data_IF_463317010740
#
_entry.id   IF_463317010740
#
_cell.length_a   1.000
_cell.length_b   1.000
_cell.length_c   1.000
_cell.angle_alpha   90.00
_cell.angle_beta   90.00
_cell.angle_gamma   90.00
#
_symmetry.space_group_name_H-M   'P 1'
#
loop_
_entity.id
_entity.type
_entity.pdbx_description
1 polymer ?
#
# COMPACT_ATOMS: atom_id res chain seq x y z
N UNK A 1 4.28 -46.42 47.79
CA UNK A 1 5.34 -45.14 47.58
C UNK A 1 4.26 -43.87 47.79
N UNK A 2 3.84 -43.33 49.15
CA UNK A 2 3.87 -42.35 49.49
C UNK A 2 3.36 -40.65 48.53
N UNK A 3 2.22 -40.17 48.83
CA UNK A 3 1.50 -39.59 49.90
C UNK A 3 2.84 -38.11 50.14
N UNK A 4 2.48 -36.80 49.60
CA UNK A 4 2.32 -35.72 50.82
C UNK A 4 2.22 -34.61 49.85
N UNK A 5 0.83 -33.42 49.49
CA UNK A 5 0.65 -32.45 50.24
C UNK A 5 2.05 -31.18 50.69
N UNK A 6 0.91 -30.05 49.34
CA UNK A 6 0.32 -28.93 49.81
C UNK A 6 1.54 -27.71 49.55
N UNK A 7 0.60 -26.23 49.08
CA UNK A 7 0.50 -25.25 50.16
C UNK A 7 0.55 -24.41 48.51
N UNK A 8 -0.66 -23.41 48.44
CA UNK A 8 -1.75 -22.24 49.27
C UNK A 8 -0.54 -21.47 49.50
N UNK A 9 -1.01 -20.17 48.79
CA UNK A 9 -0.75 -18.83 49.80
C UNK A 9 -1.12 -18.23 48.46
N UNK A 10 -2.24 -17.19 48.15
CA UNK A 10 -2.79 -16.44 48.90
C UNK A 10 -2.31 -15.03 48.41
N UNK A 11 -2.89 -13.62 47.91
CA UNK A 11 -2.16 -12.78 47.70
C UNK A 11 -3.27 -11.49 47.35
N UNK A 12 -3.91 -10.70 47.93
CA UNK A 12 -4.33 -9.67 47.92
C UNK A 12 -4.68 -9.11 46.74
N UNK A 13 -6.04 -9.43 46.80
CA UNK A 13 -7.24 -8.07 46.84
C UNK A 13 -7.19 -6.84 47.56
N UNK A 14 -7.01 -5.88 46.67
CA UNK A 14 -7.13 -4.50 47.44
C UNK A 14 -7.09 -3.36 45.93
N UNK A 15 -7.83 -1.96 45.92
CA UNK A 15 -9.05 -1.24 46.44
C UNK A 15 -8.94 -0.43 45.48
N UNK A 16 -10.27 -0.48 45.68
CA UNK A 16 -10.91 1.10 45.39
C UNK A 16 -10.25 2.24 44.79
N UNK A 17 -10.76 2.65 43.15
CA UNK A 17 -10.84 3.85 43.31
C UNK A 17 -11.85 4.97 42.24
N UNK A 18 -13.22 4.68 42.88
CA UNK A 18 -13.88 5.75 42.42
C UNK A 18 -13.71 7.64 42.49
N UNK A 19 -13.72 8.06 41.96
CA UNK A 19 -13.95 9.59 41.89
C UNK A 19 -14.78 9.74 40.30
N UNK A 20 -15.62 9.99 40.69
CA UNK A 20 -17.44 10.73 39.60
C UNK A 20 -16.96 12.16 40.34
N UNK A 21 -16.38 13.25 39.74
CA UNK A 21 -16.89 14.68 39.59
C UNK A 21 -16.58 15.17 38.23
N UNK A 22 -17.63 15.69 37.86
CA UNK A 22 -18.11 16.57 36.66
C UNK A 22 -17.29 17.97 36.63
N UNK A 23 -17.31 18.39 35.24
CA UNK A 23 -16.68 19.30 34.96
C UNK A 23 -16.95 20.00 33.46
N UNK A 24 -18.18 20.23 33.06
CA UNK A 24 -18.98 20.46 31.78
C UNK A 24 -19.00 22.29 32.07
N UNK A 25 -17.65 22.52 31.14
CA UNK A 25 -17.55 23.98 31.28
C UNK A 25 -18.49 24.05 29.54
N UNK A 26 -18.80 25.21 29.83
CA UNK A 26 -19.64 26.15 28.63
C UNK A 26 -19.12 26.67 27.60
N UNK A 27 -20.25 25.72 26.50
CA UNK A 27 -20.20 25.76 24.95
C UNK A 27 -19.52 27.83 25.09
N UNK A 28 -18.68 27.57 23.66
CA UNK A 28 -18.42 29.30 23.62
C UNK A 28 -18.16 28.95 22.01
N UNK A 29 -19.30 28.03 21.23
CA UNK A 29 -19.34 28.56 19.72
C UNK A 29 -19.47 29.96 19.52
N UNK A 30 -17.66 30.31 18.70
CA UNK A 30 -17.79 31.05 17.76
C UNK A 30 -18.69 31.30 16.87
N UNK A 31 -19.07 32.74 17.19
CA UNK A 31 -20.05 32.92 15.90
C UNK A 31 -19.48 32.86 14.72
N UNK A 32 -20.23 32.62 13.78
CA UNK A 32 -19.92 32.88 12.43
C UNK A 32 -19.63 34.25 12.20
N UNK A 33 -18.41 34.09 11.28
CA UNK A 33 -18.18 35.61 10.28
C UNK A 33 -19.11 35.91 9.14
N UNK A 34 -19.75 37.28 9.40
CA UNK A 34 -20.17 37.89 8.18
C UNK A 34 -19.77 37.46 6.79
N UNK A 35 -20.52 36.44 6.01
CA UNK A 35 -20.18 36.29 4.57
C UNK A 35 -19.60 37.54 3.84
N UNK A 36 -18.58 37.38 3.81
CA UNK A 36 -18.12 38.75 2.40
C UNK A 36 -18.22 37.90 1.03
N UNK A 37 -19.09 39.27 0.23
CA UNK A 37 -20.00 38.66 -1.27
C UNK A 37 -18.42 37.96 -1.71
N UNK A 38 -18.40 37.25 -2.31
CA UNK A 38 -17.95 37.16 -3.93
C UNK A 38 -18.02 38.07 -4.74
N UNK A 39 -17.02 38.67 -5.46
CA UNK A 39 -17.15 39.30 -6.63
C UNK A 39 -17.13 38.27 -8.15
N UNK A 40 -18.78 38.46 -8.05
CA UNK A 40 -19.27 38.09 -9.64
C UNK A 40 -18.31 38.47 -10.74
N UNK A 41 -17.55 37.29 -11.25
CA UNK A 41 -16.64 37.52 -12.70
C UNK A 41 -17.24 36.91 -13.30
N UNK A 42 -18.23 37.61 -14.30
CA UNK A 42 -18.87 37.10 -15.71
C UNK A 42 -17.98 37.07 -16.76
N UNK A 43 -18.82 35.45 -17.08
CA UNK A 43 -18.64 34.68 -17.99
C UNK A 43 -18.35 35.00 -19.60
N UNK A 44 -16.52 35.38 -19.35
CA UNK A 44 -15.93 35.60 -20.80
C UNK A 44 -16.61 34.69 -22.00
N UNK A 45 -17.19 35.27 -22.97
CA UNK A 45 -18.39 34.81 -24.03
C UNK A 45 -16.89 33.58 -25.08
N UNK A 46 -17.22 32.08 -25.29
CA UNK A 46 -16.51 31.64 -25.89
C UNK A 46 -16.56 31.95 -27.11
N UNK A 47 -15.39 32.65 -27.30
CA UNK A 47 -14.72 32.70 -28.47
C UNK A 47 -15.39 31.60 -29.84
N UNK A 48 -15.66 32.20 -30.73
CA UNK A 48 -16.61 31.02 -31.90
C UNK A 48 -15.32 31.20 -32.81
N UNK A 49 -14.13 30.07 -33.19
CA UNK A 49 -13.09 30.24 -34.04
C UNK A 49 -13.59 29.13 -35.08
N UNK A 50 -14.09 29.48 -36.20
CA UNK A 50 -14.83 28.91 -37.39
C UNK A 50 -13.71 27.24 -37.80
N UNK A 51 -14.80 26.46 -38.29
CA UNK A 51 -13.90 25.31 -38.97
C UNK A 51 -12.85 25.70 -39.97
N UNK A 52 -11.70 25.62 -40.01
CA UNK A 52 -10.60 25.50 -41.28
C UNK A 52 -11.14 24.00 -41.70
N UNK A 53 -11.00 24.27 -43.58
CA UNK A 53 -11.37 23.07 -44.46
C UNK A 53 -10.19 22.13 -44.36
N UNK A 54 -10.62 20.98 -45.41
CA UNK A 54 -9.53 19.43 -44.91
C UNK A 54 -8.27 19.82 -46.19
N UNK A 55 -7.18 19.87 -45.70
CA UNK A 55 -6.50 19.31 -46.75
C UNK A 55 -6.39 18.22 -46.67
N UNK A 56 -6.65 17.64 -48.26
CA UNK A 56 -6.39 16.48 -48.90
C UNK A 56 -4.87 16.64 -49.30
N UNK A 57 -4.04 15.95 -48.54
CA UNK A 57 -2.83 15.18 -49.58
C UNK A 57 -2.60 13.80 -48.95
N UNK A 58 -3.07 13.23 -49.90
CA UNK A 58 -2.23 11.43 -49.70
C UNK A 58 -0.90 11.99 -50.19
N UNK A 59 -0.15 10.69 -49.18
CA UNK A 59 0.87 10.44 -49.33
C UNK A 59 1.26 8.79 -48.42
N UNK A 60 0.87 7.83 -49.90
CA UNK A 60 1.31 6.58 -49.54
C UNK A 60 2.87 6.89 -49.34
N UNK A 61 3.55 6.43 -48.12
CA UNK A 61 4.63 5.44 -47.57
C UNK A 61 4.24 4.53 -47.18
N UNK A 62 4.63 3.14 -48.23
CA UNK A 62 4.55 1.81 -47.37
C UNK A 62 5.82 2.17 -46.89
N UNK A 63 5.61 1.70 -45.64
CA UNK A 63 6.60 1.90 -44.54
C UNK A 63 6.42 0.16 -44.29
N UNK A 64 7.08 -1.19 -44.72
CA UNK A 64 6.72 -2.49 -44.58
C UNK A 64 7.76 -2.23 -43.31
N UNK A 65 7.81 -2.09 -42.09
CA UNK A 65 8.36 -2.03 -40.68
C UNK A 65 7.25 -3.83 -40.42
N UNK A 66 8.12 -4.94 -40.66
CA UNK A 66 8.08 -5.94 -40.18
C UNK A 66 8.54 -5.94 -38.54
N UNK A 67 7.14 -5.47 -38.00
CA UNK A 67 7.01 -5.87 -36.25
C UNK A 67 6.99 -6.90 -36.17
N UNK A 68 8.48 -7.73 -35.95
CA UNK A 68 8.15 -8.65 -34.80
C UNK A 68 7.36 -8.76 -34.03
N UNK A 69 5.80 -8.67 -34.26
CA UNK A 69 5.32 -8.76 -33.22
C UNK A 69 5.58 -10.35 -32.15
N UNK A 70 6.69 -10.42 -31.36
CA UNK A 70 6.53 -11.59 -30.68
C UNK A 70 5.81 -10.78 -29.50
N UNK A 71 4.64 -11.42 -29.69
CA UNK A 71 3.30 -11.50 -28.88
C UNK A 71 4.15 -12.75 -27.54
N UNK A 72 4.70 -12.04 -26.58
CA UNK A 72 5.33 -12.70 -25.60
C UNK A 72 4.29 -13.27 -24.92
N UNK A 73 4.34 -14.93 -25.56
CA UNK A 73 3.46 -15.69 -25.14
C UNK A 73 3.85 -15.79 -23.11
N UNK A 74 2.77 -16.10 -22.79
CA UNK A 74 3.16 -16.25 -21.22
C UNK A 74 3.80 -17.46 -21.17
N UNK A 75 4.97 -17.80 -21.02
CA UNK A 75 5.72 -18.71 -20.38
C UNK A 75 4.75 -19.64 -19.42
N UNK A 76 5.19 -20.92 -19.73
CA UNK A 76 3.88 -21.87 -18.97
C UNK A 76 4.28 -21.81 -17.94
N UNK A 77 3.12 -22.02 -16.84
CA UNK A 77 3.09 -21.41 -15.40
C UNK A 77 3.85 -22.79 -15.04
N UNK A 78 5.10 -22.41 -14.41
CA UNK A 78 5.53 -24.17 -13.89
C UNK A 78 4.95 -24.35 -12.50
N UNK A 79 4.10 -26.00 -12.70
CA UNK A 79 3.47 -25.84 -11.32
C UNK A 79 4.13 -26.05 -9.57
N UNK A 80 5.33 -25.74 -9.52
CA UNK A 80 5.62 -25.45 -8.06
C UNK A 80 6.18 -23.60 -8.47
N UNK A 81 5.46 -22.83 -9.08
CA UNK A 81 6.00 -21.46 -9.39
C UNK A 81 5.34 -20.47 -8.47
N UNK A 82 6.15 -20.24 -7.33
CA UNK A 82 5.70 -19.28 -6.04
C UNK A 82 4.76 -18.14 -6.88
N UNK A 83 3.51 -18.05 -6.43
CA UNK A 83 2.63 -16.86 -7.02
C UNK A 83 2.40 -15.99 -5.81
N UNK A 84 2.37 -14.43 -6.43
CA UNK A 84 2.16 -13.33 -5.30
C UNK A 84 1.07 -13.75 -4.34
N UNK A 85 -0.09 -14.32 -4.94
CA UNK A 85 -1.17 -15.05 -4.02
C UNK A 85 -0.42 -15.79 -2.90
N UNK A 86 0.16 -16.48 -2.93
CA UNK A 86 1.14 -17.11 -1.99
C UNK A 86 2.43 -16.66 -1.26
N UNK A 87 2.71 -15.62 -1.65
CA UNK A 87 3.41 -14.79 -0.66
C UNK A 87 2.58 -13.59 -0.27
N UNK A 88 1.39 -13.00 -0.54
CA UNK A 88 0.92 -12.24 0.33
C UNK A 88 -0.17 -13.01 1.46
N UNK A 89 -0.11 -14.50 1.13
CA UNK A 89 -0.84 -15.34 2.19
C UNK A 89 0.13 -15.58 3.43
N UNK A 90 1.23 -15.65 3.13
CA UNK A 90 2.41 -15.77 4.05
C UNK A 90 2.87 -14.12 4.76
N UNK A 91 2.81 -13.03 4.41
CA UNK A 91 3.00 -12.16 4.50
C UNK A 91 1.51 -11.71 5.56
N UNK A 92 0.56 -12.09 5.59
CA UNK A 92 -0.75 -11.25 5.89
C UNK A 92 -0.91 -12.72 7.26
N UNK A 93 -0.36 -14.03 6.90
CA UNK A 93 -0.10 -14.87 8.18
C UNK A 93 0.99 -14.26 9.38
N UNK A 94 2.02 -13.90 8.94
CA UNK A 94 3.11 -13.09 9.60
C UNK A 94 2.72 -11.77 10.16
N UNK A 95 2.00 -11.27 9.62
CA UNK A 95 0.84 -9.97 10.04
C UNK A 95 0.07 -10.53 11.30
N UNK A 96 -0.84 -11.18 10.94
CA UNK A 96 -2.10 -11.72 11.93
C UNK A 96 -1.52 -12.19 13.05
N UNK A 97 -0.36 -12.93 13.23
CA UNK A 97 0.47 -13.45 14.05
C UNK A 97 0.66 -12.10 15.14
N UNK A 98 1.84 -11.53 14.13
CA UNK A 98 2.45 -10.56 15.34
C UNK A 98 1.40 -9.51 15.67
N UNK A 99 0.47 -9.37 15.39
CA UNK A 99 -0.78 -8.04 15.51
C UNK A 99 -1.79 -8.74 16.17
N UNK A 100 -1.72 -10.47 16.60
CA UNK A 100 -2.50 -10.91 17.39
C UNK A 100 -4.32 -10.91 16.71
N UNK A 101 -4.39 -10.90 15.44
CA UNK A 101 -5.66 -10.87 14.45
C UNK A 101 -6.35 -9.19 14.49
N UNK A 102 -5.37 -8.79 14.75
CA UNK A 102 -6.24 -7.15 14.19
C UNK A 102 -5.73 -7.02 13.02
N UNK A 103 -6.97 -5.88 12.58
CA UNK A 103 -7.20 -5.59 11.02
C UNK A 103 -6.25 -4.55 11.04
N UNK A 104 -5.45 -5.08 9.73
CA UNK A 104 -4.67 -3.95 9.15
C UNK A 104 -4.78 -4.00 7.59
N UNK A 105 -4.16 -2.89 7.18
CA UNK A 105 -3.88 -2.42 6.02
C UNK A 105 -2.44 -3.13 5.39
N UNK A 106 -1.88 -2.92 4.09
CA UNK A 106 -0.94 -4.02 3.84
C UNK A 106 -0.64 -3.20 2.49
N UNK A 107 0.83 -2.82 2.01
CA UNK A 107 1.59 -2.43 1.05
C UNK A 107 1.31 -3.55 0.37
N UNK A 108 1.67 -2.94 -1.18
CA UNK A 108 2.25 -4.13 -2.21
C UNK A 108 3.49 -4.38 -1.72
N UNK A 109 3.78 -5.33 -2.67
CA UNK A 109 5.50 -6.08 -2.01
C UNK A 109 6.26 -5.12 -2.63
N UNK A 110 7.62 -5.37 -1.73
CA UNK A 110 8.07 -3.81 -2.37
C UNK A 110 9.86 -5.05 -1.91
N UNK A 111 11.06 -4.28 -2.38
CA UNK A 111 12.13 -4.83 -1.82
C UNK A 111 12.87 -3.71 -1.19
N UNK A 112 13.12 -4.15 0.07
CA UNK A 112 14.58 -3.41 1.25
C UNK A 112 15.30 -2.46 0.31
N UNK A 113 16.18 -2.91 -0.67
CA UNK A 113 17.08 -1.94 -1.88
C UNK A 113 16.81 -2.37 -3.20
N UNK A 114 17.01 -1.34 -3.93
CA UNK A 114 17.49 -1.90 -5.37
C UNK A 114 18.41 -1.71 -5.66
N UNK A 115 19.62 -2.15 -6.87
CA UNK A 115 19.06 -3.69 -6.88
C UNK A 115 19.10 -4.49 -5.66
N UNK A 116 18.59 -5.55 -5.42
CA UNK A 116 18.24 -6.61 -4.21
C UNK A 116 19.36 -7.74 -4.43
N UNK A 117 20.15 -8.03 -3.09
CA UNK A 117 21.15 -8.87 -3.52
C UNK A 117 20.27 -10.35 -3.08
N UNK A 118 18.92 -9.97 -2.26
CA UNK A 118 18.57 -11.60 -2.11
C UNK A 118 16.94 -11.35 -2.16
N UNK A 119 16.70 -12.13 -2.15
CA UNK A 119 15.34 -12.74 -2.91
C UNK A 119 14.23 -12.69 -1.56
N UNK A 120 14.46 -11.78 -1.81
CA UNK A 120 13.17 -11.16 -0.62
C UNK A 120 12.14 -10.39 -1.70
N UNK A 121 11.40 -10.42 -0.53
CA UNK A 121 10.18 -8.95 -0.13
C UNK A 121 9.53 -8.73 0.87
N UNK A 122 9.49 -7.27 1.42
CA UNK A 122 9.16 -6.13 1.51
C UNK A 122 7.95 -5.80 1.90
N UNK A 123 7.19 -5.93 2.82
CA UNK A 123 5.47 -5.45 3.20
C UNK A 123 5.83 -4.75 4.57
N UNK A 124 5.04 -3.34 4.40
CA UNK A 124 4.83 -2.72 5.56
C UNK A 124 2.93 -3.18 5.75
N UNK A 125 2.82 -3.18 7.04
CA UNK A 125 1.24 -3.78 7.34
C UNK A 125 1.13 -2.48 8.61
N UNK A 126 0.04 -1.76 8.38
CA UNK A 126 -0.23 -0.61 9.60
C UNK A 126 -1.79 -1.62 10.42
N UNK A 127 -1.60 -1.33 12.24
CA UNK A 127 -2.43 -1.84 12.17
C UNK A 127 -4.09 -0.48 12.31
N UNK A 128 -4.72 -1.04 11.93
CA UNK A 128 -6.25 -0.07 12.15
C UNK A 128 -6.97 -0.37 13.11
N UNK A 129 -7.17 0.28 13.97
CA UNK A 129 -8.04 0.61 15.16
C UNK A 129 -9.15 1.13 14.70
N UNK A 130 -10.55 0.78 14.91
CA UNK A 130 -11.71 1.66 14.53
C UNK A 130 -11.96 2.83 15.32
N UNK A 131 -12.42 3.95 14.87
CA UNK A 131 -13.18 4.87 15.61
C UNK A 131 -14.63 4.88 15.87
N UNK A 132 -14.89 5.39 17.07
CA UNK A 132 -16.10 5.82 17.12
C UNK A 132 -16.69 6.50 15.86
N UNK A 133 -16.13 7.77 15.89
CA UNK A 133 -16.94 8.19 14.70
C UNK A 133 -17.16 8.32 13.32
N UNK A 134 -16.48 6.87 12.92
CA UNK A 134 -16.83 6.65 11.64
C UNK A 134 -15.85 5.16 11.04
N UNK A 135 -17.32 4.58 10.12
CA UNK A 135 -16.83 3.66 9.68
C UNK A 135 -15.45 3.05 8.69
N UNK A 136 -15.42 3.80 7.99
CA UNK A 136 -13.75 4.34 7.19
C UNK A 136 -12.63 4.72 7.56
N UNK A 137 -12.71 5.63 8.74
CA UNK A 137 -11.45 6.51 9.28
C UNK A 137 -11.07 5.47 10.22
N UNK A 138 -10.05 4.83 10.48
CA UNK A 138 -8.96 4.70 11.42
C UNK A 138 -7.75 4.78 11.98
N UNK A 139 -7.41 4.70 12.99
CA UNK A 139 -6.26 5.30 13.52
C UNK A 139 -5.14 4.37 13.62
N UNK A 140 -4.39 4.53 13.32
CA UNK A 140 -3.39 4.05 13.14
C UNK A 140 -2.13 3.32 14.09
N UNK A 141 -2.38 2.18 14.46
CA UNK A 141 -2.02 1.65 15.36
C UNK A 141 -0.35 1.26 15.47
N UNK A 142 0.30 -0.42 15.56
CA UNK A 142 1.21 -0.57 15.52
C UNK A 142 1.36 -0.77 13.81
N UNK A 143 2.70 -0.24 13.51
CA UNK A 143 3.19 -0.42 11.94
C UNK A 143 4.41 -2.00 12.48
N UNK A 144 3.99 -2.77 11.14
CA UNK A 144 5.04 -3.88 11.00
C UNK A 144 5.55 -3.97 9.59
N UNK A 145 7.18 -4.32 9.75
CA UNK A 145 7.83 -4.54 8.25
C UNK A 145 7.46 -6.59 8.01
N UNK A 146 7.03 -6.62 7.33
CA UNK A 146 7.15 -8.04 7.16
C UNK A 146 8.09 -8.48 6.11
N UNK A 147 8.94 -9.44 6.06
CA UNK A 147 10.23 -9.91 5.07
C UNK A 147 9.61 -11.33 4.68
N UNK A 148 9.16 -11.46 3.24
CA UNK A 148 9.40 -13.01 2.92
C UNK A 148 10.25 -13.11 1.71
N UNK A 149 10.69 -14.32 2.67
CA UNK A 149 12.25 -14.82 2.00
C UNK A 149 11.18 -16.20 1.00
N UNK A 150 11.54 -15.39 -0.47
CA UNK A 150 11.01 -16.01 -1.80
C UNK A 150 11.62 -17.83 -1.91
N UNK A 151 12.61 -17.97 -1.56
CA UNK A 151 13.23 -18.98 -1.49
C UNK A 151 13.05 -20.40 -0.23
N UNK A 152 13.07 -19.66 0.87
CA UNK A 152 12.63 -20.75 1.82
C UNK A 152 10.51 -20.93 2.31
N UNK A 153 10.45 -19.92 1.47
CA UNK A 153 8.99 -18.98 1.45
C UNK A 153 8.52 -19.10 2.97
N UNK A 154 9.57 -18.73 3.85
CA UNK A 154 9.24 -18.15 5.38
C UNK A 154 8.94 -16.67 5.51
N UNK A 155 8.19 -15.94 6.40
CA UNK A 155 7.94 -14.86 6.55
C UNK A 155 8.30 -14.59 8.26
N UNK A 156 8.72 -13.29 8.28
CA UNK A 156 8.93 -12.98 9.98
C UNK A 156 8.64 -11.35 9.92
N UNK A 157 7.75 -10.91 10.59
CA UNK A 157 7.32 -9.27 11.17
C UNK A 157 8.71 -8.95 12.30
N UNK A 158 8.58 -7.69 11.89
CA UNK A 158 9.75 -6.70 12.72
C UNK A 158 8.38 -5.90 12.87
N UNK A 159 8.20 -5.30 14.10
CA UNK A 159 7.77 -4.11 15.07
C UNK A 159 8.48 -2.77 14.33
N UNK A 160 7.96 -2.13 13.53
CA UNK A 160 8.33 -0.89 13.42
C UNK A 160 8.63 0.63 14.12
N UNK A 161 9.02 1.86 14.40
CA UNK A 161 8.81 2.88 15.02
C UNK A 161 7.29 3.34 14.33
N UNK A 162 6.78 4.15 15.44
CA UNK A 162 5.12 4.20 14.68
C UNK A 162 5.45 5.20 13.96
N UNK A 163 4.96 5.73 12.94
CA UNK A 163 4.77 6.56 11.83
C UNK A 163 4.21 7.97 12.72
N UNK A 164 5.20 9.05 11.76
CA UNK A 164 5.12 10.35 12.27
C UNK A 164 3.60 10.99 11.34
N UNK A 165 3.84 10.68 10.62
CA UNK A 165 3.01 11.49 9.59
C UNK A 165 1.35 10.91 9.18
N UNK A 166 1.70 9.06 9.34
CA UNK A 166 0.33 8.59 9.29
C UNK A 166 -0.26 8.10 11.00
N UNK A 167 -1.03 9.10 10.77
CA UNK A 167 -1.67 8.73 12.20
C UNK A 167 -3.21 8.37 12.32
N UNK A 168 -3.87 8.61 10.43
CA UNK A 168 -5.31 8.14 10.74
C UNK A 168 -5.39 7.32 9.03
N UNK A 169 -5.75 6.53 8.90
CA UNK A 169 -5.87 5.96 7.62
C UNK A 169 -6.94 5.68 7.29
N UNK A 170 -7.61 6.17 5.92
CA UNK A 170 -8.83 6.02 5.81
C UNK A 170 -8.98 5.24 4.55
N UNK A 171 -9.70 3.86 4.77
CA UNK A 171 -9.96 2.90 3.96
C UNK A 171 -10.54 3.36 2.12
N UNK A 172 -9.13 3.50 1.38
CA UNK A 172 -9.43 3.54 -0.25
C UNK A 172 -9.80 1.78 -0.49
N UNK A 173 -11.19 2.43 -1.42
CA UNK A 173 -10.66 0.71 -2.52
C UNK A 173 -10.48 0.98 -3.80
N UNK A 174 -9.37 0.46 -3.77
CA UNK A 174 -8.97 0.72 -5.33
C UNK A 174 -10.01 -0.02 -6.55
N UNK A 175 -9.59 1.03 -7.70
CA UNK A 175 -10.66 0.44 -9.03
C UNK A 175 -9.61 -1.45 -9.14
N UNK A 176 -10.68 -2.29 -9.71
CA UNK A 176 -10.31 -3.74 -9.75
C UNK A 176 -9.46 -3.72 -10.51
N UNK A 177 -9.10 -2.69 -12.14
CA UNK A 177 -8.19 -2.36 -13.10
C UNK A 177 -6.87 -2.09 -12.58
N UNK A 178 -7.19 -1.66 -11.50
CA UNK A 178 -5.40 -0.74 -10.39
C UNK A 178 -5.14 -1.96 -9.90
N UNK A 179 -5.83 -2.88 -9.02
CA UNK A 179 -5.42 -4.05 -8.34
C UNK A 179 -5.09 -4.49 -9.33
N UNK A 180 -5.71 -5.00 -10.14
CA UNK A 180 -5.22 -6.07 -10.98
C UNK A 180 -3.62 -5.93 -11.80
N UNK A 181 -3.21 -4.36 -12.40
CA UNK A 181 -2.13 -4.36 -12.69
C UNK A 181 -1.42 -4.14 -11.62
N UNK A 182 -1.81 -3.47 -10.13
CA UNK A 182 -0.67 -4.05 -9.41
C UNK A 182 -0.02 -5.27 -9.00
N UNK A 183 -0.80 -5.93 -8.96
CA UNK A 183 -1.22 -7.79 -8.52
C UNK A 183 -0.19 -8.20 -9.59
N UNK A 184 -0.17 -7.76 -10.87
CA UNK A 184 1.35 -8.18 -11.91
C UNK A 184 2.15 -7.67 -12.04
N UNK A 185 2.58 -6.71 -11.50
CA UNK A 185 3.78 -5.77 -11.04
C UNK A 185 4.50 -6.34 -9.99
N UNK A 186 3.82 -7.09 -9.22
CA UNK A 186 4.35 -7.52 -7.78
C UNK A 186 4.43 -8.77 -8.50
N UNK A 187 4.13 -9.78 -9.37
CA UNK A 187 4.61 -11.02 -9.47
C UNK A 187 5.43 -11.15 -10.24
N UNK A 188 5.57 -9.95 -11.28
CA UNK A 188 7.27 -9.58 -12.08
C UNK A 188 7.74 -8.78 -11.18
N UNK A 189 7.99 -8.37 -10.17
CA UNK A 189 9.31 -8.37 -9.00
C UNK A 189 9.46 -9.77 -8.45
N UNK A 190 8.67 -10.57 -8.09
CA UNK A 190 8.71 -11.81 -7.68
C UNK A 190 9.83 -12.33 -8.61
N UNK A 191 9.03 -12.63 -9.58
CA UNK A 191 10.10 -12.99 -11.12
C UNK A 191 11.26 -12.82 -10.61
N UNK A 192 10.97 -11.55 -11.13
CA UNK A 192 12.71 -10.86 -11.20
C UNK A 192 13.70 -11.23 -9.99
N UNK A 193 13.47 -11.24 -8.61
CA UNK A 193 14.26 -11.38 -7.34
C UNK A 193 14.48 -12.93 -7.56
N UNK A 194 13.70 -13.71 -8.35
CA UNK A 194 13.80 -15.47 -8.42
C UNK A 194 14.72 -15.78 -9.57
N UNK A 195 15.25 -14.76 -10.51
CA UNK A 195 15.73 -14.93 -11.78
C UNK A 195 14.92 -15.81 -12.42
N UNK A 196 13.51 -15.31 -12.80
CA UNK A 196 13.02 -15.76 -13.66
C UNK A 196 12.54 -15.79 -15.09
N UNK A 197 12.44 -14.04 -14.44
CA UNK A 197 12.45 -13.35 -15.64
C UNK A 197 12.94 -11.94 -15.22
N UNK A 198 13.82 -11.66 -16.60
CA UNK A 198 15.21 -10.63 -16.64
C UNK A 198 14.36 -9.38 -16.64
N UNK A 199 15.28 -8.02 -15.92
CA UNK A 199 14.22 -7.10 -14.98
C UNK A 199 14.00 -5.94 -15.99
N UNK A 200 14.59 -6.47 -17.29
CA UNK A 200 14.55 -5.09 -18.84
C UNK A 200 12.62 -5.52 -19.36
N UNK A 201 12.49 -6.92 -19.64
CA UNK A 201 11.22 -7.36 -19.77
C UNK A 201 10.21 -7.02 -18.40
N UNK A 202 10.37 -6.43 -17.47
CA UNK A 202 9.45 -6.26 -16.01
C UNK A 202 8.99 -4.79 -15.72
N UNK A 203 9.61 -3.70 -16.67
CA UNK A 203 9.85 -2.60 -16.70
C UNK A 203 8.87 -2.06 -16.55
N UNK A 204 7.95 -2.48 -17.88
CA UNK A 204 6.33 -2.12 -17.99
C UNK A 204 5.58 -2.28 -17.22
N UNK A 205 5.81 -3.39 -16.36
CA UNK A 205 4.74 -3.90 -16.07
C UNK A 205 5.10 -3.13 -14.33
N UNK A 206 6.16 -2.80 -14.20
CA UNK A 206 6.73 -2.06 -12.68
C UNK A 206 6.23 -0.97 -12.60
N UNK A 207 5.78 -0.18 -13.70
CA UNK A 207 4.98 1.08 -13.87
C UNK A 207 4.25 1.32 -12.97
N UNK A 208 2.95 0.13 -12.80
CA UNK A 208 1.43 0.07 -11.97
C UNK A 208 1.92 0.58 -10.35
N UNK A 209 3.51 0.20 -10.31
CA UNK A 209 3.71 1.28 -8.61
C UNK A 209 3.67 2.50 -9.05
N UNK A 210 4.06 2.98 -9.97
CA UNK A 210 4.02 4.77 -9.44
C UNK A 210 2.25 5.18 -9.74
N UNK A 211 1.31 4.56 -10.45
CA UNK A 211 0.00 4.56 -10.28
C UNK A 211 -0.47 3.98 -8.62
N UNK A 212 -0.43 2.83 -7.73
CA UNK A 212 -0.51 2.81 -6.58
C UNK A 212 -0.06 3.65 -5.97
N UNK A 213 0.70 4.63 -6.12
CA UNK A 213 1.45 5.78 -5.13
C UNK A 213 1.05 6.99 -5.24
N UNK A 214 0.31 7.45 -6.36
CA UNK A 214 -0.59 8.28 -6.90
C UNK A 214 -2.06 7.85 -5.99
N UNK A 215 -2.67 6.69 -5.98
CA UNK A 215 -3.23 6.19 -5.43
C UNK A 215 -3.89 6.52 -4.03
N UNK A 216 -2.63 5.67 -3.27
CA UNK A 216 -2.73 5.95 -1.59
C UNK A 216 -1.87 7.16 -1.29
N UNK A 217 -1.66 7.99 -1.55
CA UNK A 217 -0.95 9.43 -0.96
C UNK A 217 0.13 9.17 0.55
N UNK A 218 -1.26 8.46 1.43
CA UNK A 218 -1.32 8.35 3.02
C UNK A 218 0.20 7.42 3.47
N UNK A 219 -0.40 6.22 2.75
CA UNK A 219 0.56 5.28 2.75
C UNK A 219 2.04 5.30 2.03
N UNK A 220 1.92 5.97 0.78
CA UNK A 220 3.57 6.32 0.32
C UNK A 220 3.81 7.28 1.01
N UNK A 221 3.40 8.38 2.06
CA UNK A 221 3.85 9.55 2.46
C UNK A 221 4.88 8.63 3.49
N UNK A 222 4.70 7.57 4.26
CA UNK A 222 4.62 7.13 5.04
C UNK A 222 5.94 6.25 4.69
N UNK A 223 5.78 5.39 3.37
CA UNK A 223 6.90 4.69 2.55
C UNK A 223 7.90 5.40 1.80
N UNK A 224 8.06 6.57 1.75
CA UNK A 224 8.55 7.94 1.39
C UNK A 224 9.71 7.46 2.30
N UNK A 225 9.83 7.84 3.69
CA UNK A 225 10.34 8.26 4.64
C UNK A 225 10.89 6.78 5.14
N UNK A 226 10.04 5.59 4.89
CA UNK A 226 10.97 4.17 5.52
C UNK A 226 12.05 3.82 4.35
N UNK A 227 11.35 4.00 3.34
CA UNK A 227 12.33 3.14 2.11
C UNK A 227 12.53 4.18 0.76
N UNK A 228 13.05 5.29 0.87
CA UNK A 228 13.11 6.55 -0.04
C UNK A 228 13.70 6.29 -1.37
N UNK A 229 14.49 5.14 -1.18
CA UNK A 229 14.92 4.78 -2.37
C UNK A 229 14.46 3.78 -3.47
N UNK A 230 14.13 2.89 -2.42
CA UNK A 230 13.52 2.02 -3.49
C UNK A 230 11.95 2.59 -3.85
N UNK A 231 11.07 3.28 -3.18
CA UNK A 231 9.94 4.10 -3.37
C UNK A 231 10.41 5.23 -4.78
N UNK A 232 11.23 5.52 -5.14
CA UNK A 232 12.09 6.92 -6.38
C UNK A 232 11.81 5.85 -7.22
N UNK A 233 13.00 4.28 -6.94
CA UNK A 233 12.55 3.60 -8.03
C UNK A 233 12.01 2.76 -8.65
N UNK A 234 10.96 2.58 -8.27
CA UNK A 234 9.54 1.96 -8.03
C UNK A 234 8.49 2.83 -8.79
N UNK A 235 8.82 4.21 -8.60
CA UNK A 235 8.29 5.53 -9.13
C UNK A 235 8.80 5.89 -10.70
N UNK A 236 9.96 5.45 -10.97
CA UNK A 236 10.92 5.42 -12.72
C UNK A 236 11.70 3.98 -12.38
N UNK A 237 10.91 3.18 -12.44
CA UNK A 237 12.15 1.89 -12.69
C UNK A 237 13.09 2.03 -13.92
N UNK A 238 14.65 1.53 -13.22
CA UNK A 238 15.62 1.56 -14.82
C UNK A 238 16.12 0.06 -14.26
N UNK A 239 17.06 0.17 -15.25
CA UNK A 239 17.91 -0.85 -14.92
C UNK A 239 18.99 -0.06 -14.79
#
# INVERSE_FOLDING_TARGET
>A
MDARSRRIAAGLWSLALALVACATAPDKSPAPAPEEAAPVVEPAAPATVAPEAPDDDADAADDDDDADDDADAPAPAQPDALTIADVHKLADAAADEALGGAAFVRTPALVAAWPSEEAKVVFIAHQLIARESSATVHSVGKTLEITVDLKTREASARALEKSKTLKTYEEQRARASLSERVASAEQALVDVLLGVRPLERSLGLLQAYSEWFSFDPALTGDLERRLPKVVAWLRKPSA
#
